data_IF_600228357844
#
_entry.id   IF_600228357844
#
_cell.length_a   1.000
_cell.length_b   1.000
_cell.length_c   1.000
_cell.angle_alpha   90.00
_cell.angle_beta   90.00
_cell.angle_gamma   90.00
#
_symmetry.space_group_name_H-M   'P 1'
#
loop_
_entity.id
_entity.type
_entity.pdbx_description
1 polymer ?
#
# COMPACT_ATOMS: atom_id res chain seq x y z
N UNK A 1 45.54 13.26 -27.42
CA UNK A 1 45.47 13.21 -26.02
C UNK A 1 43.83 13.15 -25.28
N UNK A 2 42.99 12.89 -25.10
CA UNK A 2 42.43 12.52 -24.06
C UNK A 2 42.16 13.16 -22.61
N UNK A 3 40.83 13.45 -22.90
CA UNK A 3 40.45 13.33 -21.30
C UNK A 3 38.23 13.15 -21.63
N UNK A 4 38.10 12.13 -21.91
CA UNK A 4 37.33 11.11 -21.08
C UNK A 4 36.57 11.70 -19.67
N UNK A 5 35.06 11.72 -18.97
CA UNK A 5 34.26 10.71 -18.97
C UNK A 5 33.20 10.71 -18.50
N UNK A 6 32.13 10.06 -18.73
CA UNK A 6 30.80 10.03 -17.87
C UNK A 6 30.16 10.52 -16.79
N UNK A 7 28.75 11.09 -17.07
CA UNK A 7 27.93 11.47 -16.07
C UNK A 7 26.80 10.29 -16.73
N UNK A 8 26.76 8.89 -15.75
CA UNK A 8 25.39 7.88 -16.31
C UNK A 8 25.38 7.90 -15.02
N UNK A 9 24.11 8.76 -14.00
CA UNK A 9 23.82 8.48 -12.89
C UNK A 9 23.22 7.21 -12.86
N UNK A 10 24.08 6.37 -11.87
CA UNK A 10 23.58 4.78 -11.55
C UNK A 10 22.34 5.08 -10.54
N UNK A 11 21.18 5.43 -11.30
CA UNK A 11 20.11 4.12 -10.55
C UNK A 11 20.14 3.38 -9.82
N UNK A 12 20.97 3.26 -8.62
CA UNK A 12 20.55 2.05 -7.86
C UNK A 12 19.11 1.56 -7.58
N UNK A 13 18.83 0.60 -7.95
CA UNK A 13 17.55 0.32 -8.14
C UNK A 13 17.36 0.08 -6.06
N UNK A 14 17.02 0.42 -5.53
CA UNK A 14 16.40 0.43 -4.27
C UNK A 14 15.01 0.34 -4.12
N UNK A 15 14.74 -1.24 -3.96
CA UNK A 15 13.83 -2.18 -3.62
C UNK A 15 12.90 -1.66 -2.79
N UNK A 16 11.60 -1.05 -3.11
CA UNK A 16 11.17 -0.25 -1.54
C UNK A 16 10.47 -1.09 -0.56
N UNK A 17 11.30 -2.58 -0.21
CA UNK A 17 10.93 -3.14 0.78
C UNK A 17 11.06 -2.30 2.01
N UNK A 18 10.39 -1.68 2.64
CA UNK A 18 11.48 -1.35 4.01
C UNK A 18 10.42 -2.26 4.63
N UNK A 19 12.07 -3.34 5.04
CA UNK A 19 11.85 -3.83 6.13
C UNK A 19 12.02 -3.06 7.60
N UNK A 20 10.84 -2.24 7.89
CA UNK A 20 10.58 -1.73 9.74
C UNK A 20 10.58 -2.83 10.52
N UNK A 21 11.45 -3.45 11.12
CA UNK A 21 11.56 -4.67 11.98
C UNK A 21 11.23 -3.53 13.29
N UNK A 22 9.92 -3.54 13.61
CA UNK A 22 9.76 -3.03 15.59
C UNK A 22 9.17 -4.37 16.01
N UNK A 23 10.11 -4.63 16.83
CA UNK A 23 10.46 -5.67 17.65
C UNK A 23 9.86 -5.11 19.14
N UNK A 24 8.46 -5.72 19.11
CA UNK A 24 7.96 -5.27 20.77
C UNK A 24 8.10 -6.32 21.41
N UNK A 25 8.03 -6.25 22.60
CA UNK A 25 8.55 -7.66 23.65
C UNK A 25 7.20 -8.46 23.91
N UNK A 26 7.28 -9.90 23.89
CA UNK A 26 6.35 -10.31 24.52
C UNK A 26 5.78 -10.36 25.67
N UNK A 27 4.70 -9.62 26.21
CA UNK A 27 3.87 -9.73 27.06
C UNK A 27 2.85 -11.09 27.11
N UNK A 28 2.47 -11.87 28.04
CA UNK A 28 2.00 -12.97 27.95
C UNK A 28 0.49 -12.58 28.37
N UNK A 29 -0.58 -12.63 27.44
CA UNK A 29 -1.60 -12.80 27.45
C UNK A 29 -2.24 -14.23 27.25
N UNK A 30 -3.69 -14.61 28.10
CA UNK A 30 -3.83 -16.31 27.82
C UNK A 30 -4.64 -16.64 26.88
N UNK A 31 -4.87 -17.35 26.01
CA UNK A 31 -5.49 -17.52 25.19
C UNK A 31 -7.41 -18.30 25.53
N UNK A 32 -8.29 -17.71 24.83
CA UNK A 32 -9.55 -17.88 24.54
C UNK A 32 -9.65 -19.14 23.47
N UNK A 33 -10.30 -20.63 24.33
CA UNK A 33 -10.57 -21.39 23.48
C UNK A 33 -11.54 -21.31 22.82
N UNK A 34 -12.15 -22.03 21.59
CA UNK A 34 -13.23 -22.37 20.80
C UNK A 34 -13.59 -21.43 19.46
N UNK A 35 -12.90 -21.33 18.66
CA UNK A 35 -13.15 -21.05 17.35
C UNK A 35 -12.28 -22.42 16.27
N UNK A 36 -11.74 -22.73 16.79
CA UNK A 36 -10.66 -23.56 15.87
C UNK A 36 -10.95 -24.12 14.38
N UNK A 37 -12.49 -24.44 14.59
CA UNK A 37 -13.15 -25.91 13.54
C UNK A 37 -13.37 -24.89 12.68
N UNK A 38 -13.71 -23.66 12.40
CA UNK A 38 -14.27 -23.17 11.35
C UNK A 38 -13.03 -22.37 10.16
N UNK A 39 -12.27 -22.25 10.59
CA UNK A 39 -11.08 -21.54 10.37
C UNK A 39 -10.02 -22.12 9.19
N UNK A 40 -10.15 -23.36 9.88
CA UNK A 40 -8.96 -24.48 9.35
C UNK A 40 -9.53 -24.89 7.86
N UNK A 41 -10.79 -24.56 7.63
CA UNK A 41 -11.39 -25.38 6.39
C UNK A 41 -11.49 -23.55 5.23
N UNK A 42 -11.33 -22.79 6.05
CA UNK A 42 -10.80 -21.60 4.44
C UNK A 42 -9.91 -21.26 4.21
N UNK A 43 -8.18 -21.49 5.72
CA UNK A 43 -7.20 -22.13 5.22
C UNK A 43 -6.61 -22.96 4.05
N UNK A 44 -7.41 -23.80 4.29
CA UNK A 44 -7.33 -25.25 3.43
C UNK A 44 -7.25 -24.83 1.96
N UNK A 45 -8.39 -24.10 1.81
CA UNK A 45 -9.10 -23.27 0.14
C UNK A 45 -7.91 -22.52 -0.18
N UNK A 46 -6.64 -21.80 0.90
CA UNK A 46 -5.59 -20.66 0.04
C UNK A 46 -4.97 -21.75 0.05
N UNK A 47 -4.93 -22.55 0.22
CA UNK A 47 -3.40 -24.36 0.01
C UNK A 47 -3.23 -24.72 -1.40
N UNK A 48 -4.29 -24.19 -2.54
CA UNK A 48 -3.96 -24.55 -4.30
C UNK A 48 -3.57 -23.45 -4.57
N UNK A 49 -2.05 -23.75 -4.36
CA UNK A 49 -1.13 -23.23 -5.55
C UNK A 49 -1.60 -22.73 -6.48
N UNK A 50 -2.00 -21.70 -6.96
CA UNK A 50 -2.52 -21.24 -8.66
C UNK A 50 -1.50 -22.30 -9.69
N UNK A 51 -2.13 -22.75 -10.43
CA UNK A 51 -1.55 -23.75 -11.11
C UNK A 51 -0.29 -22.89 -12.04
N UNK A 52 1.07 -22.97 -11.87
CA UNK A 52 2.18 -22.07 -12.71
C UNK A 52 2.03 -22.21 -14.36
N UNK A 53 1.91 -21.31 -14.21
CA UNK A 53 1.58 -20.81 -15.87
C UNK A 53 2.40 -21.72 -16.96
N UNK A 54 1.69 -22.12 -18.16
CA UNK A 54 2.73 -23.43 -18.65
C UNK A 54 3.68 -22.84 -19.48
N UNK A 55 5.58 -23.40 -18.99
CA UNK A 55 6.62 -22.57 -19.41
C UNK A 55 6.95 -21.50 -18.14
N UNK A 56 6.37 -21.64 -17.23
CA UNK A 56 7.32 -20.47 -16.33
C UNK A 56 7.30 -21.83 -14.83
N UNK A 57 8.78 -21.72 -14.51
CA UNK A 57 9.12 -22.51 -13.29
C UNK A 57 9.40 -21.28 -12.05
N UNK A 58 8.26 -21.96 -11.64
CA UNK A 58 8.07 -20.93 -10.60
C UNK A 58 8.70 -21.52 -9.08
N UNK A 59 9.30 -22.66 -9.36
CA UNK A 59 10.26 -23.17 -8.10
C UNK A 59 11.83 -22.57 -8.12
N UNK A 60 12.10 -22.54 -9.56
CA UNK A 60 13.35 -21.81 -9.78
C UNK A 60 13.50 -20.11 -9.37
N UNK A 61 12.28 -19.64 -9.75
CA UNK A 61 11.55 -18.44 -9.46
C UNK A 61 11.77 -18.14 -7.98
N UNK A 62 11.41 -19.06 -6.79
CA UNK A 62 11.33 -18.53 -5.43
C UNK A 62 12.57 -18.79 -4.98
N UNK A 63 13.27 -19.90 -5.28
CA UNK A 63 14.60 -19.96 -5.02
C UNK A 63 15.68 -18.67 -5.45
N UNK A 64 15.84 -18.61 -6.72
CA UNK A 64 16.30 -17.29 -7.53
C UNK A 64 15.86 -15.99 -6.44
N UNK A 65 14.66 -15.76 -5.92
CA UNK A 65 14.58 -14.49 -5.34
C UNK A 65 14.74 -14.57 -3.78
N UNK A 66 14.88 -15.34 -3.34
CA UNK A 66 15.23 -15.58 -1.93
C UNK A 66 17.10 -15.54 -2.03
N UNK A 67 17.78 -15.86 -2.78
CA UNK A 67 18.88 -15.84 -3.35
C UNK A 67 18.95 -14.51 -3.21
N UNK A 68 18.91 -13.88 -4.23
CA UNK A 68 18.70 -12.11 -4.48
C UNK A 68 18.76 -11.23 -3.36
N UNK A 69 17.80 -11.82 -2.52
CA UNK A 69 17.43 -11.09 -1.30
C UNK A 69 18.80 -11.35 -0.55
N UNK A 70 19.06 -12.53 -0.03
CA UNK A 70 19.97 -12.91 0.97
C UNK A 70 21.45 -12.12 1.13
N UNK A 71 21.64 -11.16 -0.36
CA UNK A 71 22.64 -10.58 -0.76
C UNK A 71 22.62 -8.86 -0.15
N UNK A 72 21.39 -9.05 0.51
CA UNK A 72 21.38 -7.54 0.97
C UNK A 72 21.73 -7.60 2.40
N UNK A 73 22.19 -6.46 3.05
CA UNK A 73 22.43 -5.51 4.25
C UNK A 73 21.04 -5.38 5.00
N UNK A 74 21.03 -6.61 6.28
CA UNK A 74 19.79 -7.05 6.88
C UNK A 74 19.04 -7.65 6.29
N UNK A 75 18.62 -8.40 5.32
CA UNK A 75 17.60 -9.54 4.58
C UNK A 75 17.56 -10.37 5.93
N UNK A 76 15.94 -10.36 6.18
CA UNK A 76 15.32 -11.22 7.22
C UNK A 76 16.04 -12.92 6.47
N UNK A 77 15.82 -13.76 7.50
CA UNK A 77 15.68 -15.12 6.98
C UNK A 77 14.42 -15.78 5.94
N UNK A 78 14.69 -15.63 5.14
CA UNK A 78 14.06 -16.41 4.38
C UNK A 78 14.13 -17.54 3.67
N UNK A 79 13.25 -18.15 3.16
CA UNK A 79 13.29 -19.66 2.83
C UNK A 79 12.74 -19.40 1.22
N UNK A 80 12.51 -20.45 0.53
CA UNK A 80 11.77 -20.11 -0.90
C UNK A 80 10.33 -20.79 -0.40
N UNK A 81 9.68 -20.96 0.43
CA UNK A 81 8.50 -21.35 1.06
C UNK A 81 7.77 -19.60 1.51
N UNK A 82 8.58 -18.77 1.79
CA UNK A 82 7.90 -17.13 1.96
C UNK A 82 7.53 -16.88 1.15
N UNK A 83 7.89 -17.04 -0.48
CA UNK A 83 7.93 -16.66 -1.09
C UNK A 83 6.43 -17.59 -1.90
N UNK A 84 5.68 -16.69 -2.05
CA UNK A 84 3.75 -17.31 -2.59
C UNK A 84 3.25 -16.87 -4.02
N UNK A 85 3.50 -17.93 -4.57
CA UNK A 85 3.38 -17.44 -6.30
C UNK A 85 1.77 -17.57 -6.51
N UNK A 86 0.99 -16.06 -6.49
CA UNK A 86 -0.15 -16.25 -6.57
C UNK A 86 -0.97 -16.18 -7.88
N UNK A 87 -0.23 -15.65 -8.99
CA UNK A 87 -0.50 -15.48 -10.25
C UNK A 87 0.97 -15.68 -11.36
N UNK A 88 1.05 -16.19 -12.71
CA UNK A 88 2.12 -15.98 -13.45
C UNK A 88 1.40 -16.08 -15.13
N UNK A 89 1.45 -15.00 -15.61
CA UNK A 89 1.42 -14.72 -17.08
C UNK A 89 2.11 -14.66 -18.09
N UNK A 90 2.54 -15.27 -19.10
CA UNK A 90 3.24 -14.76 -19.63
C UNK A 90 2.91 -13.22 -20.78
N UNK A 91 3.72 -12.53 -20.79
CA UNK A 91 4.06 -11.41 -20.37
C UNK A 91 4.28 -10.58 -22.08
N UNK A 92 5.23 -11.49 -22.40
CA UNK A 92 6.30 -10.79 -23.52
C UNK A 92 7.27 -11.64 -24.23
N UNK A 93 7.86 -11.68 -25.03
CA UNK A 93 8.87 -12.36 -25.49
C UNK A 93 9.86 -10.98 -25.91
N UNK A 94 11.56 -11.32 -25.30
CA UNK A 94 12.68 -10.77 -25.76
C UNK A 94 13.94 -11.65 -26.22
N UNK A 95 14.69 -11.17 -27.36
CA UNK A 95 15.69 -12.23 -27.45
C UNK A 95 15.45 -13.43 -27.34
N UNK A 96 14.69 -14.39 -27.62
CA UNK A 96 14.02 -15.79 -27.66
C UNK A 96 13.89 -16.25 -25.73
N UNK A 97 13.89 -15.36 -25.09
CA UNK A 97 13.58 -15.35 -23.41
C UNK A 97 12.01 -14.83 -23.54
N UNK A 98 11.67 -15.88 -22.86
CA UNK A 98 9.43 -15.40 -22.70
C UNK A 98 9.93 -14.95 -21.24
N UNK A 99 8.92 -13.41 -20.86
CA UNK A 99 8.65 -12.89 -19.81
C UNK A 99 7.66 -13.31 -19.65
N UNK A 100 7.50 -13.29 -17.74
CA UNK A 100 6.29 -13.26 -17.26
C UNK A 100 5.90 -12.48 -16.41
N UNK A 101 4.76 -11.91 -16.09
CA UNK A 101 4.11 -11.37 -14.92
C UNK A 101 3.53 -11.91 -13.85
N UNK A 102 4.59 -11.85 -12.65
CA UNK A 102 3.99 -12.70 -11.51
C UNK A 102 3.92 -11.89 -10.23
N UNK A 103 2.64 -12.24 -9.89
CA UNK A 103 2.17 -11.85 -8.77
C UNK A 103 2.62 -12.57 -7.72
N UNK A 104 2.24 -12.25 -6.57
CA UNK A 104 2.49 -13.13 -5.18
C UNK A 104 2.83 -12.49 -3.91
N UNK A 105 2.91 -12.79 -2.94
CA UNK A 105 2.96 -12.61 -1.39
C UNK A 105 4.48 -13.04 -1.13
N UNK A 106 5.37 -11.98 -0.34
CA UNK A 106 6.17 -12.14 0.25
C UNK A 106 5.61 -12.56 1.74
N UNK A 107 6.11 -13.82 2.50
CA UNK A 107 5.36 -14.21 3.64
C UNK A 107 6.33 -14.57 5.03
N UNK A 108 7.44 -13.75 4.97
CA UNK A 108 8.13 -14.53 6.17
C UNK A 108 7.63 -14.55 7.63
N UNK A 109 7.92 -15.69 8.37
CA UNK A 109 7.31 -16.11 9.76
C UNK A 109 7.39 -14.72 10.84
N UNK A 110 6.17 -14.11 11.32
CA UNK A 110 6.23 -13.43 12.04
C UNK A 110 5.99 -12.30 11.39
N UNK A 111 6.18 -11.79 10.49
CA UNK A 111 6.14 -10.29 9.54
C UNK A 111 4.34 -10.33 8.97
N UNK A 112 4.30 -9.10 8.43
CA UNK A 112 3.24 -8.86 7.54
C UNK A 112 3.27 -9.92 6.33
N UNK A 113 2.56 -10.19 5.75
CA UNK A 113 2.69 -10.51 4.09
C UNK A 113 2.70 -9.47 3.37
N UNK A 114 3.99 -9.15 2.35
CA UNK A 114 3.71 -8.26 1.53
C UNK A 114 3.59 -8.27 0.04
N UNK A 115 2.65 -7.76 -0.44
CA UNK A 115 2.69 -8.50 -2.25
C UNK A 115 3.51 -7.93 -3.19
N UNK A 116 3.82 -8.15 -4.15
CA UNK A 116 4.96 -8.42 -4.89
C UNK A 116 4.19 -8.74 -6.60
N UNK A 117 4.52 -7.85 -7.56
CA UNK A 117 4.51 -7.93 -8.75
C UNK A 117 5.71 -8.12 -9.77
N UNK A 118 6.29 -8.85 -10.23
CA UNK A 118 7.31 -8.81 -10.81
C UNK A 118 7.35 -8.84 -12.53
N UNK A 119 8.16 -8.69 -13.36
CA UNK A 119 8.63 -9.42 -14.85
C UNK A 119 9.68 -10.04 -14.24
N UNK A 120 9.75 -11.13 -14.88
CA UNK A 120 11.04 -12.49 -14.87
C UNK A 120 10.81 -12.85 -16.09
N UNK A 121 12.00 -13.44 -16.09
CA UNK A 121 12.31 -14.91 -17.11
C UNK A 121 11.39 -16.03 -16.90
N UNK A 122 11.18 -16.78 -18.28
CA UNK A 122 10.68 -17.87 -17.76
C UNK A 122 11.66 -18.84 -16.33
N UNK A 123 12.99 -19.02 -16.36
CA UNK A 123 13.62 -19.78 -15.35
C UNK A 123 13.82 -19.14 -13.79
N UNK A 124 12.77 -17.73 -14.12
CA UNK A 124 12.48 -16.90 -12.69
C UNK A 124 14.02 -16.18 -12.42
N UNK A 125 15.08 -16.39 -13.08
CA UNK A 125 16.61 -15.69 -13.22
C UNK A 125 16.47 -14.10 -13.36
N UNK A 126 16.01 -13.61 -14.17
CA UNK A 126 16.37 -12.20 -14.55
C UNK A 126 15.11 -11.54 -14.10
N UNK A 127 15.22 -10.71 -13.41
CA UNK A 127 14.12 -9.26 -13.18
C UNK A 127 14.43 -8.11 -14.38
N UNK A 128 13.45 -7.90 -15.14
CA UNK A 128 13.08 -7.00 -15.83
C UNK A 128 12.13 -5.62 -15.56
N UNK A 129 12.68 -4.72 -15.94
CA UNK A 129 12.38 -3.76 -15.19
C UNK A 129 11.37 -3.35 -16.74
N UNK A 130 12.01 -3.11 -17.34
CA UNK A 130 11.35 -2.50 -18.44
C UNK A 130 12.07 -2.93 -19.87
N UNK A 131 11.49 -3.14 -21.43
CA UNK A 131 11.75 -3.82 -22.18
C UNK A 131 10.73 -2.36 -23.57
N UNK A 132 11.74 -1.82 -23.77
CA UNK A 132 11.06 -0.83 -24.82
C UNK A 132 11.56 -1.01 -26.21
N UNK A 133 10.09 -1.29 -27.01
CA UNK A 133 10.32 -1.37 -28.32
C UNK A 133 10.61 0.46 -29.38
N UNK A 134 11.75 0.26 -29.51
CA UNK A 134 12.06 1.47 -30.08
C UNK A 134 11.28 2.29 -31.22
N UNK A 135 11.10 1.18 -32.18
CA UNK A 135 10.62 1.61 -33.09
C UNK A 135 8.84 1.40 -32.87
N UNK A 136 8.43 1.23 -32.54
CA UNK A 136 7.29 1.19 -31.86
C UNK A 136 6.84 2.72 -30.63
N UNK A 137 8.07 3.12 -30.21
CA UNK A 137 8.21 4.70 -29.01
C UNK A 137 7.36 3.93 -27.91
N UNK A 138 7.05 2.43 -27.23
CA UNK A 138 6.75 1.71 -26.29
C UNK A 138 7.31 0.89 -25.35
N UNK A 139 6.82 0.11 -24.02
CA UNK A 139 7.36 -0.49 -23.67
C UNK A 139 6.44 -1.83 -24.11
N UNK A 140 6.74 -3.08 -24.06
CA UNK A 140 6.75 -4.36 -24.43
C UNK A 140 5.19 -5.04 -23.45
N UNK A 141 6.38 -4.62 -22.60
CA UNK A 141 5.59 -4.70 -21.00
C UNK A 141 3.97 -4.04 -20.67
N UNK A 142 3.94 -3.55 -21.54
CA UNK A 142 2.99 -2.13 -20.79
C UNK A 142 1.65 -2.49 -21.18
N UNK A 143 1.08 -3.38 -21.98
CA UNK A 143 -0.27 -4.27 -21.83
C UNK A 143 -0.30 -5.41 -20.61
N UNK A 144 0.66 -6.29 -20.09
CA UNK A 144 1.02 -6.89 -19.16
C UNK A 144 0.71 -5.54 -17.81
N UNK A 145 1.78 -4.80 -17.58
CA UNK A 145 1.40 -4.02 -16.33
C UNK A 145 0.00 -3.00 -16.13
N UNK A 146 -0.46 -2.86 -17.45
CA UNK A 146 -1.83 -2.60 -17.52
C UNK A 146 -2.84 -3.17 -16.70
N UNK A 147 -2.92 -4.13 -16.81
CA UNK A 147 -3.69 -5.32 -16.72
C UNK A 147 -3.41 -5.63 -14.93
N UNK A 148 -2.20 -5.89 -14.74
CA UNK A 148 -2.11 -5.88 -13.13
C UNK A 148 -2.44 -4.86 -12.25
N UNK A 149 -1.71 -3.23 -12.99
CA UNK A 149 -2.55 -2.47 -12.03
C UNK A 149 -4.00 -2.14 -12.32
N UNK A 150 -4.70 -2.91 -12.91
CA UNK A 150 -6.14 -2.71 -12.96
C UNK A 150 -6.93 -3.47 -12.33
N UNK A 151 -6.09 -4.93 -12.10
CA UNK A 151 -6.21 -5.85 -10.97
C UNK A 151 -6.18 -5.50 -9.91
N UNK A 152 -5.06 -4.89 -9.31
CA UNK A 152 -4.59 -4.36 -7.80
C UNK A 152 -5.47 -2.78 -7.82
N UNK A 153 -5.70 -2.26 -8.65
CA UNK A 153 -6.79 -1.60 -8.42
C UNK A 153 -8.50 -1.40 -8.13
N UNK A 154 -9.20 -2.76 -8.74
CA UNK A 154 -10.20 -3.20 -7.79
C UNK A 154 -10.44 -3.21 -6.50
N UNK A 155 -9.27 -3.94 -5.50
CA UNK A 155 -9.19 -4.29 -4.17
C UNK A 155 -9.02 -3.09 -3.29
N UNK A 156 -8.32 -2.03 -4.34
CA UNK A 156 -7.31 -0.89 -3.12
C UNK A 156 -8.22 0.03 -2.78
N UNK A 157 -8.05 0.79 -1.43
CA UNK A 157 -8.78 1.85 -1.05
C UNK A 157 -10.12 0.87 -0.75
N UNK A 158 -10.42 2.23 0.46
CA UNK A 158 -12.29 2.48 1.37
C UNK A 158 -12.87 2.69 0.39
N UNK A 159 -14.19 2.59 0.22
CA UNK A 159 -15.31 3.31 -0.45
C UNK A 159 -15.95 4.45 0.13
N UNK A 160 -15.13 5.59 0.07
CA UNK A 160 -15.09 6.89 0.69
C UNK A 160 -16.66 7.83 0.19
N UNK A 161 -16.93 7.64 -0.70
CA UNK A 161 -17.83 7.80 -1.62
C UNK A 161 -18.43 7.51 -3.40
N UNK A 162 -19.84 7.37 -3.03
CA UNK A 162 -20.27 7.00 -4.56
C UNK A 162 -21.09 7.62 -5.10
N UNK A 163 -21.03 8.75 -6.40
CA UNK A 163 -21.59 9.56 -6.60
C UNK A 163 -21.97 9.17 -8.34
N UNK A 164 -23.14 9.95 -8.75
CA UNK A 164 -23.60 9.78 -10.04
C UNK A 164 -22.43 10.05 -11.25
N UNK A 165 -21.67 10.10 -11.48
CA UNK A 165 -20.56 10.20 -12.13
C UNK A 165 -20.39 9.03 -12.73
N UNK A 166 -19.19 8.99 -13.47
CA UNK A 166 -18.76 7.76 -14.13
C UNK A 166 -17.28 7.05 -13.98
N UNK A 167 -16.31 8.32 -13.00
CA UNK A 167 -15.22 8.36 -13.11
C UNK A 167 -14.88 7.01 -11.46
N UNK A 168 -13.61 6.41 -11.53
CA UNK A 168 -13.33 5.96 -10.54
C UNK A 168 -12.52 6.74 -10.16
N UNK A 169 -12.07 6.89 -8.78
CA UNK A 169 -11.13 7.86 -8.34
C UNK A 169 -10.79 7.10 -7.07
N UNK A 170 -9.20 6.41 -7.22
CA UNK A 170 -8.56 5.94 -5.98
C UNK A 170 -7.66 6.40 -5.78
N UNK A 171 -7.08 7.31 -4.36
CA UNK A 171 -6.63 8.45 -3.84
C UNK A 171 -5.67 7.91 -2.74
N UNK A 172 -4.27 7.63 -2.89
CA UNK A 172 -3.58 7.39 -1.80
C UNK A 172 -2.84 8.20 -1.04
N UNK A 173 -3.19 8.46 0.40
CA UNK A 173 -2.72 9.76 0.88
C UNK A 173 -2.78 10.02 2.45
N UNK A 174 -2.36 10.91 2.91
CA UNK A 174 -1.84 10.84 4.28
C UNK A 174 -2.90 12.53 4.57
N UNK A 175 -3.31 12.14 5.74
CA UNK A 175 -4.31 13.40 6.37
C UNK A 175 -3.03 14.77 6.85
N UNK A 176 -1.94 14.42 7.12
CA UNK A 176 -1.19 15.53 7.35
C UNK A 176 0.07 15.65 6.13
N UNK A 177 -0.13 15.28 5.31
CA UNK A 177 0.42 16.19 3.69
C UNK A 177 -0.03 17.10 3.18
N UNK A 178 0.65 18.22 2.99
CA UNK A 178 0.33 19.47 2.78
C UNK A 178 -0.61 19.36 1.26
N UNK A 179 0.18 18.67 0.15
CA UNK A 179 -0.44 18.20 -0.85
C UNK A 179 -1.47 17.38 -0.81
N UNK A 180 -1.20 16.49 -0.41
CA UNK A 180 -2.93 15.74 0.06
C UNK A 180 -4.14 16.93 0.49
N UNK A 181 -3.75 17.61 1.38
CA UNK A 181 -5.23 18.57 1.84
C UNK A 181 -5.15 18.97 0.63
N UNK A 182 -4.36 19.52 -0.34
CA UNK A 182 -4.89 20.62 -1.40
C UNK A 182 -5.61 19.69 -2.53
N UNK A 183 -5.28 18.26 -2.52
CA UNK A 183 -5.69 17.59 -3.70
C UNK A 183 -6.76 16.97 -3.09
N UNK A 184 -6.81 16.59 -1.72
CA UNK A 184 -8.09 16.26 -1.11
C UNK A 184 -9.28 17.38 -1.21
N UNK A 185 -8.55 18.80 -1.40
CA UNK A 185 -9.78 19.77 -0.93
C UNK A 185 -10.31 20.34 -2.81
N UNK A 186 -9.69 20.02 -3.90
CA UNK A 186 -9.85 20.05 -5.05
C UNK A 186 -10.61 18.74 -5.28
N UNK A 187 -10.30 17.38 -5.21
CA UNK A 187 -11.64 16.43 -5.79
C UNK A 187 -12.48 16.39 -5.06
N UNK A 188 -12.86 17.10 -3.47
CA UNK A 188 -14.44 17.31 -3.25
C UNK A 188 -15.14 18.41 -3.75
N UNK A 189 -14.62 19.47 -4.83
CA UNK A 189 -14.64 20.27 -5.73
C UNK A 189 -15.34 19.79 -6.62
N UNK A 190 -15.38 18.20 -7.11
CA UNK A 190 -15.27 17.24 -8.22
C UNK A 190 -16.01 16.32 -8.46
N UNK A 191 -16.54 16.15 -7.67
CA UNK A 191 -17.74 15.37 -6.86
C UNK A 191 -18.74 14.64 -7.47
N UNK A 192 -19.03 15.87 -8.57
CA UNK A 192 -20.13 15.08 -9.51
C UNK A 192 -19.19 14.42 -10.87
N UNK A 193 -18.08 14.45 -10.85
CA UNK A 193 -17.35 13.25 -12.05
C UNK A 193 -17.62 11.78 -11.48
N UNK A 194 -17.71 11.93 -10.03
CA UNK A 194 -16.78 10.50 -9.59
C UNK A 194 -18.51 9.45 -9.74
N UNK A 195 -17.86 8.63 -9.55
CA UNK A 195 -18.53 7.13 -9.47
C UNK A 195 -18.56 6.55 -8.88
N UNK A 196 -17.71 6.44 -8.45
CA UNK A 196 -16.73 5.97 -6.90
C UNK A 196 -15.22 6.79 -6.35
N UNK A 197 -15.14 7.35 -4.98
CA UNK A 197 -14.24 7.66 -4.54
C UNK A 197 -13.16 6.70 -3.64
N UNK A 198 -12.49 5.93 -3.66
CA UNK A 198 -12.01 5.09 -2.44
C UNK A 198 -10.59 6.54 -2.20
N UNK A 199 -10.31 5.79 -0.69
CA UNK A 199 -9.29 6.24 -0.27
C UNK A 199 -8.30 5.18 0.65
N UNK A 200 -7.05 5.48 0.23
CA UNK A 200 -5.90 4.32 0.88
C UNK A 200 -4.98 5.33 1.70
N UNK A 201 -5.07 4.31 3.00
CA UNK A 201 -4.35 4.95 3.58
C UNK A 201 -2.71 4.84 3.55
N UNK A 202 -2.09 6.17 3.12
CA UNK A 202 -0.44 5.97 3.72
C UNK A 202 -0.03 7.23 4.54
N UNK A 203 0.33 6.81 5.54
CA UNK A 203 0.72 7.62 6.39
C UNK A 203 2.30 7.95 6.91
N UNK A 204 2.94 8.98 5.95
CA UNK A 204 4.60 9.05 6.10
C UNK A 204 5.02 9.24 7.69
N UNK A 205 6.39 8.16 7.70
CA UNK A 205 6.66 8.24 8.76
C UNK A 205 7.36 9.97 9.07
N UNK A 206 7.14 10.72 8.27
CA UNK A 206 7.57 12.31 8.45
C UNK A 206 6.20 12.77 9.34
N UNK A 207 5.07 12.24 9.56
CA UNK A 207 3.90 13.18 9.80
C UNK A 207 3.59 12.86 11.26
N UNK A 208 4.01 12.69 12.36
CA UNK A 208 3.61 12.26 13.52
C UNK A 208 1.94 12.25 13.75
N UNK A 209 1.22 11.08 14.19
CA UNK A 209 -0.17 11.05 14.32
C UNK A 209 -0.65 10.70 12.97
N UNK A 210 -0.36 11.37 11.93
CA UNK A 210 -1.13 10.45 10.79
C UNK A 210 -1.55 9.39 10.72
N UNK A 211 -0.85 8.13 11.55
CA UNK A 211 -1.35 7.05 11.46
C UNK A 211 -2.48 6.50 12.06
N UNK A 212 -2.13 7.36 14.04
CA UNK A 212 -3.64 7.40 14.81
C UNK A 212 -4.63 8.17 13.11
N UNK A 213 -5.00 9.40 13.10
CA UNK A 213 -5.72 9.65 12.13
C UNK A 213 -6.30 9.11 11.08
N UNK A 214 -5.19 8.02 10.07
CA UNK A 214 -5.47 6.79 9.63
C UNK A 214 -5.87 5.83 10.12
N UNK A 215 -5.82 5.41 11.43
CA UNK A 215 -6.34 4.10 11.81
C UNK A 215 -7.80 4.73 12.49
N UNK A 216 -8.20 5.71 13.00
CA UNK A 216 -9.41 6.69 12.83
C UNK A 216 -10.60 6.79 11.92
N UNK A 217 -9.95 6.81 10.43
CA UNK A 217 -10.55 6.17 9.55
C UNK A 217 -10.91 5.54 9.06
N UNK A 218 -10.14 4.28 8.88
CA UNK A 218 -10.55 3.03 9.12
C UNK A 218 -11.47 2.08 9.96
N UNK A 219 -11.13 2.46 11.30
CA UNK A 219 -12.58 2.41 12.51
C UNK A 219 -14.10 2.52 11.82
N UNK A 220 -13.48 3.70 11.36
CA UNK A 220 -15.30 4.92 11.06
C UNK A 220 -15.89 4.15 9.67
N UNK A 221 -14.37 3.79 8.94
CA UNK A 221 -15.40 3.03 7.63
C UNK A 221 -16.12 1.53 7.88
N UNK A 222 -15.91 0.78 9.04
CA UNK A 222 -15.85 -0.49 9.86
C UNK A 222 -17.27 0.02 10.61
N UNK A 223 -17.33 0.46 11.09
CA UNK A 223 -18.02 1.31 12.49
C UNK A 223 -19.28 2.32 12.28
N UNK A 224 -18.70 3.16 11.62
CA UNK A 224 -19.80 4.36 11.13
C UNK A 224 -19.67 5.05 9.75
N UNK A 225 -19.95 3.83 9.06
CA UNK A 225 -19.58 3.83 7.48
C UNK A 225 -20.31 4.95 6.69
N UNK A 226 -21.82 5.26 7.27
CA UNK A 226 -22.68 6.50 7.73
C UNK A 226 -21.79 7.80 7.72
N UNK A 227 -21.23 8.10 8.69
CA UNK A 227 -19.91 8.94 9.20
C UNK A 227 -18.69 8.89 8.70
N UNK A 228 -17.96 7.65 7.50
CA UNK A 228 -16.92 7.87 6.93
C UNK A 228 -16.31 8.98 6.31
N UNK A 229 -17.09 9.88 6.00
CA UNK A 229 -16.91 11.22 4.87
C UNK A 229 -16.54 11.72 5.76
N UNK A 230 -17.35 11.94 7.09
CA UNK A 230 -16.80 13.07 7.65
C UNK A 230 -15.77 13.03 8.07
N UNK A 231 -15.80 11.47 8.71
CA UNK A 231 -14.26 11.40 9.91
C UNK A 231 -12.73 12.25 9.13
N UNK A 232 -13.13 11.67 7.46
CA UNK A 232 -11.84 11.87 6.31
C UNK A 232 -12.10 13.79 6.66
N UNK A 233 -13.08 14.15 5.61
CA UNK A 233 -13.31 15.58 6.01
C UNK A 233 -12.15 15.84 7.05
N UNK A 234 -12.74 15.63 8.17
CA UNK A 234 -12.51 16.34 9.76
C UNK A 234 -11.12 16.45 9.52
N UNK A 235 -10.55 14.94 9.00
CA UNK A 235 -8.60 14.85 9.37
C UNK A 235 -8.11 15.83 7.98
N UNK A 236 -8.73 15.79 7.00
CA UNK A 236 -7.99 16.64 5.73
C UNK A 236 -7.91 18.06 6.02
N UNK A 237 -9.39 18.50 6.72
CA UNK A 237 -9.95 20.04 6.67
C UNK A 237 -9.54 20.82 7.76
N UNK A 238 -9.61 19.98 9.06
CA UNK A 238 -9.83 20.61 10.59
C UNK A 238 -9.30 19.94 11.56
N UNK A 239 -8.77 19.09 11.47
CA UNK A 239 -7.98 18.25 12.61
C UNK A 239 -6.26 18.76 12.29
N UNK A 240 -5.73 19.92 13.50
CA UNK A 240 -4.29 20.23 13.23
C UNK A 240 -3.06 19.17 13.12
N UNK A 241 -1.99 19.79 12.16
CA UNK A 241 -1.16 19.00 12.37
C UNK A 241 -0.24 18.70 13.60
N UNK A 242 0.12 17.63 14.05
CA UNK A 242 0.60 17.87 15.57
C UNK A 242 1.84 18.31 15.43
N UNK A 243 2.74 19.25 16.18
CA UNK A 243 4.23 19.77 16.47
C UNK A 243 4.91 19.21 17.37
N UNK A 244 5.70 17.99 16.93
CA UNK A 244 6.48 17.33 17.69
C UNK A 244 7.96 18.03 17.91
N UNK A 245 8.65 18.06 19.13
CA UNK A 245 9.90 18.87 19.33
C UNK A 245 10.77 18.12 18.92
N UNK A 246 10.61 16.63 18.65
CA UNK A 246 11.83 15.55 17.64
C UNK A 246 10.72 14.32 17.79
N UNK A 247 11.80 13.38 16.86
CA UNK A 247 11.62 12.19 16.44
C UNK A 247 11.42 10.84 17.92
N UNK A 248 11.27 11.72 18.97
CA UNK A 248 11.13 10.66 20.28
C UNK A 248 10.27 10.22 20.66
N UNK A 249 10.38 8.92 21.20
CA UNK A 249 9.10 8.05 22.00
C UNK A 249 8.02 8.80 22.35
N UNK A 250 8.91 9.86 23.05
CA UNK A 250 7.24 10.36 24.26
C UNK A 250 6.98 11.72 23.27
N UNK A 251 7.68 12.26 22.30
CA UNK A 251 7.12 13.46 21.43
C UNK A 251 5.77 12.50 20.60
N UNK A 252 6.10 11.34 19.82
CA UNK A 252 5.20 10.74 19.27
C UNK A 252 4.34 10.70 20.36
N UNK A 253 4.08 9.94 20.90
CA UNK A 253 3.01 9.93 21.80
C UNK A 253 1.86 10.40 22.10
N UNK A 254 2.85 12.00 22.13
CA UNK A 254 1.84 13.19 22.51
C UNK A 254 1.25 13.63 21.50
N UNK A 255 2.04 13.45 20.35
CA UNK A 255 1.06 13.00 18.78
C UNK A 255 -0.15 12.47 18.53
N UNK A 256 0.38 11.40 19.32
CA UNK A 256 -1.02 10.34 19.10
C UNK A 256 -1.83 10.85 19.87
N UNK A 257 -1.63 10.92 21.22
CA UNK A 257 -2.50 11.57 22.21
C UNK A 257 -3.68 12.85 21.49
N UNK A 258 -3.22 13.82 21.15
CA UNK A 258 -3.57 15.07 20.69
C UNK A 258 -4.38 14.51 19.74
N UNK A 259 -4.01 13.58 18.56
CA UNK A 259 -5.10 13.82 17.35
C UNK A 259 -5.93 12.60 17.96
N UNK A 260 -5.93 11.57 18.51
CA UNK A 260 -6.94 10.87 19.25
C UNK A 260 -7.98 11.46 19.69
N UNK A 261 -7.58 12.34 21.08
CA UNK A 261 -7.97 13.35 21.71
C UNK A 261 -8.84 14.28 20.60
N UNK A 262 -8.62 15.15 19.76
CA UNK A 262 -9.49 16.23 18.61
C UNK A 262 -10.30 14.91 18.11
N UNK A 263 -10.43 14.20 17.77
CA UNK A 263 -11.71 12.68 16.98
C UNK A 263 -12.33 12.49 17.94
N UNK A 264 -11.96 12.47 19.43
CA UNK A 264 -12.92 12.15 20.27
C UNK A 264 -13.93 13.10 20.78
N UNK A 265 -13.21 14.27 20.86
CA UNK A 265 -13.75 15.93 21.00
C UNK A 265 -15.16 15.95 19.73
N UNK A 266 -14.79 15.61 18.37
CA UNK A 266 -15.50 15.84 17.28
C UNK A 266 -16.52 15.17 17.06
N UNK A 267 -16.19 13.66 17.05
CA UNK A 267 -17.39 12.97 16.97
C UNK A 267 -17.60 11.82 18.46
N UNK A 268 -18.70 11.97 18.87
CA UNK A 268 -18.69 11.07 20.17
C UNK A 268 -18.80 9.55 19.88
N UNK A 269 -18.63 9.53 18.51
CA UNK A 269 -18.79 7.65 18.51
C UNK A 269 -17.74 6.98 18.84
N UNK A 270 -16.63 7.72 18.82
CA UNK A 270 -14.86 7.52 19.44
C UNK A 270 -14.72 6.62 20.50
N UNK A 271 -15.77 7.54 21.58
CA UNK A 271 -16.33 6.83 22.98
C UNK A 271 -15.89 5.57 22.84
N UNK A 272 -16.58 5.12 21.92
CA UNK A 272 -16.67 2.75 21.54
C UNK A 272 -15.29 2.56 22.45
N UNK A 273 -14.22 3.19 21.74
CA UNK A 273 -12.65 2.82 21.70
C UNK A 273 -11.67 3.49 22.89
N UNK A 274 -12.76 4.30 24.00
CA UNK A 274 -11.92 5.09 25.16
C UNK A 274 -12.50 6.04 25.16
N UNK A 275 -12.29 6.18 27.14
CA UNK A 275 -12.99 7.71 27.61
C UNK A 275 -12.31 8.65 27.26
N UNK A 276 -10.99 8.82 27.23
CA UNK A 276 -9.62 10.07 26.51
C UNK A 276 -8.83 9.39 25.46
N UNK A 277 -7.61 10.12 24.93
CA UNK A 277 -7.01 10.17 23.86
C UNK A 277 -6.24 8.63 24.04
N UNK A 278 -5.85 8.45 25.27
CA UNK A 278 -4.52 7.91 26.04
C UNK A 278 -5.33 6.39 25.81
N UNK A 279 -6.70 6.52 26.43
CA UNK A 279 -7.51 5.31 26.24
C UNK A 279 -8.03 4.77 24.36
N UNK A 280 -7.87 5.76 23.65
CA UNK A 280 -8.33 5.98 21.92
C UNK A 280 -6.73 4.82 21.40
N UNK A 281 -5.75 5.57 22.01
CA UNK A 281 -4.93 5.12 21.03
C UNK A 281 -4.20 4.08 21.62
N UNK A 282 -4.61 3.29 22.82
CA UNK A 282 -4.09 2.34 23.25
C UNK A 282 -5.01 0.74 22.51
N UNK A 283 -6.13 1.50 22.76
CA UNK A 283 -7.48 0.56 21.60
C UNK A 283 -7.17 0.38 19.81
N UNK A 284 -6.46 1.23 19.98
CA UNK A 284 -5.89 1.43 18.02
C UNK A 284 -4.85 0.68 17.54
N UNK A 285 -3.59 0.50 19.02
CA UNK A 285 -2.37 0.22 18.11
C UNK A 285 -2.48 -1.82 18.84
N UNK A 286 -2.26 -2.31 17.19
CA UNK A 286 -2.03 -3.19 17.14
C UNK A 286 -3.37 -4.05 16.79
N UNK A 287 -4.58 -3.20 16.75
CA UNK A 287 -5.98 -3.55 16.27
C UNK A 287 -6.17 -4.16 14.90
N UNK A 288 -7.44 -4.76 14.23
CA UNK A 288 -7.65 -4.71 13.53
C UNK A 288 -7.34 -3.05 12.20
N UNK A 289 -8.08 -1.79 12.81
CA UNK A 289 -7.82 -0.58 12.10
C UNK A 289 -6.34 -0.44 11.76
N UNK A 290 -5.20 -0.63 12.73
CA UNK A 290 -3.87 -0.31 12.59
C UNK A 290 -3.39 -1.24 11.71
N UNK A 291 -3.84 -2.87 11.48
CA UNK A 291 -3.46 -3.79 10.52
C UNK A 291 -3.92 -3.69 9.18
N UNK A 292 -4.93 -2.88 9.08
CA UNK A 292 -5.85 -2.41 7.50
C UNK A 292 -5.11 -1.04 7.16
N UNK A 293 -4.49 -0.33 7.60
CA UNK A 293 -3.43 0.50 7.26
C UNK A 293 -2.34 0.37 6.85
N UNK A 294 -1.88 -0.93 7.60
CA UNK A 294 -0.55 -1.26 7.10
C UNK A 294 -0.84 -2.28 6.01
N UNK A 295 -1.68 -2.87 5.39
CA UNK A 295 -2.16 -3.52 4.51
C UNK A 295 -1.85 -2.65 3.39
N UNK A 296 -2.98 -1.54 3.43
CA UNK A 296 -3.12 -0.24 2.75
C UNK A 296 -2.09 0.48 2.01
N UNK A 297 -1.11 0.66 2.98
CA UNK A 297 0.84 1.12 2.88
C UNK A 297 0.91 -0.06 2.12
N UNK A 298 1.19 -1.48 2.63
CA UNK A 298 1.84 -2.12 1.45
C UNK A 298 0.94 -2.57 0.30
N UNK A 299 -0.35 -2.83 -0.01
CA UNK A 299 -0.69 -3.03 -1.64
C UNK A 299 -0.30 -1.52 -2.18
N UNK A 300 -0.10 -0.64 -1.59
CA UNK A 300 0.22 0.93 -2.43
C UNK A 300 1.60 0.54 -2.82
N UNK A 301 2.75 0.22 -1.63
CA UNK A 301 3.67 0.03 -1.88
C UNK A 301 3.84 -0.96 -3.05
N UNK A 302 3.43 -2.15 -3.31
CA UNK A 302 3.45 -3.15 -4.45
C UNK A 302 2.90 -2.71 -5.94
N UNK A 303 2.23 -1.27 -5.77
CA UNK A 303 2.52 -0.36 -7.29
C UNK A 303 3.03 0.48 -7.18
N UNK A 304 4.26 0.64 -6.53
CA UNK A 304 5.38 1.68 -6.60
C UNK A 304 5.30 3.05 -5.92
N UNK A 305 4.38 3.19 -5.02
CA UNK A 305 4.07 4.22 -4.58
C UNK A 305 4.65 4.48 -3.42
N UNK A 306 5.34 5.34 -3.10
CA UNK A 306 6.78 5.93 -2.59
C UNK A 306 6.68 6.89 -1.83
N UNK A 307 5.42 8.18 -1.92
CA UNK A 307 5.22 9.14 -1.55
C UNK A 307 3.35 9.51 -1.76
N UNK A 308 2.96 10.76 -1.27
CA UNK A 308 1.44 10.85 -1.32
C UNK A 308 1.47 12.38 -2.10
N UNK A 309 0.62 13.05 -2.83
CA UNK A 309 -0.86 11.89 -2.86
C UNK A 309 -0.30 11.57 -4.06
N UNK A 310 -0.83 10.08 -4.32
CA UNK A 310 -0.74 9.36 -5.49
C UNK A 310 -2.73 9.12 -6.10
N UNK A 311 -2.90 9.51 -7.45
CA UNK A 311 -4.42 9.47 -7.57
C UNK A 311 -4.16 8.36 -8.77
N UNK A 312 -5.54 7.81 -9.08
CA UNK A 312 -5.64 7.23 -10.06
C UNK A 312 -7.22 7.47 -10.46
N UNK A 313 -7.04 7.55 -11.48
CA UNK A 313 -8.62 8.10 -12.28
C UNK A 313 -8.41 7.06 -13.10
N UNK A 314 -9.59 6.05 -13.35
CA UNK A 314 -9.89 4.80 -14.16
C UNK A 314 -8.43 4.14 -14.79
N UNK A 315 -7.65 3.64 -13.50
CA UNK A 315 -6.42 3.46 -13.84
C UNK A 315 -5.49 4.15 -14.44
N UNK A 316 -5.81 5.54 -14.81
CA UNK A 316 -4.31 6.73 -15.04
C UNK A 316 -4.11 7.01 -13.74
N UNK A 317 -2.40 7.21 -13.31
CA UNK A 317 -2.11 7.06 -12.47
C UNK A 317 -1.43 8.63 -12.37
N UNK A 318 -1.78 9.64 -11.67
CA UNK A 318 -1.17 10.95 -11.15
C UNK A 318 0.02 10.90 -9.97
N UNK A 319 1.13 11.27 -10.21
CA UNK A 319 1.93 11.70 -8.95
C UNK A 319 1.93 13.00 -8.77
N UNK A 320 1.67 13.18 -7.17
CA UNK A 320 1.36 14.53 -6.27
C UNK A 320 0.18 14.82 -6.66
N UNK A 321 0.10 16.31 -6.76
CA UNK A 321 -1.42 17.20 -6.55
C UNK A 321 -1.12 17.73 -8.16
N UNK A 322 -1.08 17.32 -9.40
CA UNK A 322 -1.58 17.78 -10.62
C UNK A 322 -2.49 18.04 -10.82
N UNK A 323 -3.10 19.75 -10.70
CA UNK A 323 -4.12 20.14 -10.96
C UNK A 323 -4.58 19.65 -12.43
N UNK A 324 -3.72 20.07 -13.41
CA UNK A 324 -3.70 20.49 -14.96
C UNK A 324 -3.93 18.85 -15.12
N UNK A 325 -3.87 17.75 -14.63
CA UNK A 325 -4.01 16.18 -15.32
C UNK A 325 -5.00 15.83 -14.36
N UNK A 326 -5.55 16.73 -13.31
CA UNK A 326 -6.56 15.95 -12.73
C UNK A 326 -7.77 16.14 -13.37
N UNK A 327 -7.75 17.33 -14.16
CA UNK A 327 -9.52 17.81 -14.82
C UNK A 327 -9.23 17.46 -16.22
N UNK A 328 -8.30 17.26 -16.41
CA UNK A 328 -7.84 16.52 -18.28
C UNK A 328 -8.75 15.14 -17.88
N UNK A 329 -8.35 14.75 -16.74
CA UNK A 329 -9.12 12.61 -16.31
C UNK A 329 -10.17 13.05 -15.51
N UNK A 330 -10.73 14.15 -15.07
CA UNK A 330 -11.96 14.33 -14.28
C UNK A 330 -13.08 14.99 -15.03
N UNK A 331 -12.65 15.46 -16.35
CA UNK A 331 -13.78 15.43 -17.54
C UNK A 331 -15.54 14.16 -17.37
#
# INVERSE_FOLDING_TARGET
MRRFVRILTARILTFGILCAALALPAGALAAPKAEKAKDAQKDAQLQQAPQAAKGFDAEAFRRNFVAGLKRKPNAPALTAADVRVEAAEKAAQFGGVDLYAVRGVLAPAGSQAQPFTMFVSADGRFFVSEVVDLEAGRSILKGARDKMLAQDLQTLGHPLMKGTGTRTVVYVSDPFCPYCRQAFAFLMGKTAAFGEFRLVHFPLASHPGADIACALMAWAFQNAPDKALDFVRFAYTDLPIPKVADKGQESLKKAWVEVAAAFLARFPEVKALGADGEAVVAALSGSDWDATVQEDMAKAAGLDVTGTPVIFVDGARVEGFDQGRLNQLLK
#
